data_IF_632043017073
#
_entry.id   IF_632043017073
#
_cell.length_a   1.000
_cell.length_b   1.000
_cell.length_c   1.000
_cell.angle_alpha   90.00
_cell.angle_beta   90.00
_cell.angle_gamma   90.00
#
_symmetry.space_group_name_H-M   'P 1'
#
loop_
_entity.id
_entity.type
_entity.pdbx_description
1 polymer ?
#
# COMPACT_ATOMS: atom_id res chain seq x y z
N UNK A 1 29.52 -28.88 66.30
CA UNK A 1 30.19 -27.82 65.56
C UNK A 1 29.82 -27.71 64.27
N UNK A 2 28.86 -26.73 64.20
CA UNK A 2 28.38 -26.12 62.75
C UNK A 2 28.95 -25.31 62.16
N UNK A 3 28.83 -24.93 60.99
CA UNK A 3 29.37 -23.90 60.49
C UNK A 3 28.91 -23.48 59.42
N UNK A 4 27.94 -22.19 60.07
CA UNK A 4 26.89 -21.93 59.10
C UNK A 4 27.48 -20.98 57.68
N UNK A 5 27.03 -21.05 56.31
CA UNK A 5 27.26 -20.58 55.05
C UNK A 5 26.75 -19.63 55.22
N UNK A 6 26.99 -18.02 55.14
CA UNK A 6 25.58 -17.04 54.77
C UNK A 6 26.31 -17.11 53.44
N UNK A 7 24.60 -17.06 52.84
CA UNK A 7 24.59 -16.66 51.71
C UNK A 7 24.45 -15.29 50.95
N UNK A 8 25.56 -15.22 50.09
CA UNK A 8 25.43 -13.30 49.65
C UNK A 8 24.75 -13.18 48.75
N UNK A 9 23.63 -12.39 49.24
CA UNK A 9 22.63 -12.21 48.39
C UNK A 9 23.04 -10.76 47.42
N UNK A 10 23.66 -10.74 45.96
CA UNK A 10 23.87 -10.43 44.84
C UNK A 10 22.77 -9.81 44.74
N UNK A 11 22.96 -8.44 45.23
CA UNK A 11 21.42 -7.47 44.89
C UNK A 11 22.12 -7.27 43.12
N UNK A 12 20.99 -8.07 42.60
CA UNK A 12 20.73 -7.75 41.21
C UNK A 12 19.66 -6.59 40.60
N UNK A 13 20.84 -4.83 40.86
CA UNK A 13 20.19 -3.76 40.60
C UNK A 13 19.40 -3.77 39.16
N UNK A 14 18.14 -3.73 38.65
CA UNK A 14 17.94 -3.87 37.71
C UNK A 14 18.64 -2.24 36.93
N UNK A 15 19.06 -2.00 36.16
CA UNK A 15 19.38 -1.00 35.43
C UNK A 15 18.14 0.05 34.88
N UNK A 16 18.21 1.20 35.84
CA UNK A 16 16.97 2.11 35.65
C UNK A 16 17.11 2.37 34.23
N UNK A 17 15.78 1.67 33.26
CA UNK A 17 15.64 2.60 32.32
C UNK A 17 14.79 3.82 32.40
N UNK A 18 15.80 4.69 31.46
CA UNK A 18 15.23 5.95 32.10
C UNK A 18 13.64 6.09 30.76
N UNK A 19 12.83 5.58 31.10
CA UNK A 19 11.44 5.93 30.97
C UNK A 19 11.35 7.15 31.14
N UNK A 20 11.14 8.09 30.19
CA UNK A 20 10.64 9.51 30.35
C UNK A 20 9.16 9.53 31.30
N UNK A 21 8.92 10.41 32.13
CA UNK A 21 7.69 10.73 32.87
C UNK A 21 6.33 10.24 32.10
N UNK A 22 5.99 9.31 32.47
CA UNK A 22 4.47 9.15 32.02
C UNK A 22 3.74 10.28 31.45
N UNK A 23 3.72 11.61 32.09
CA UNK A 23 3.21 12.70 31.34
C UNK A 23 3.93 13.09 30.22
N UNK A 24 4.76 12.89 30.11
CA UNK A 24 5.96 13.19 28.40
C UNK A 24 5.48 12.52 27.48
N UNK A 25 5.34 10.96 27.94
CA UNK A 25 5.14 9.80 26.95
C UNK A 25 3.48 10.47 26.64
N UNK A 26 2.51 10.33 27.70
CA UNK A 26 1.53 10.82 27.75
C UNK A 26 1.07 12.22 26.40
N UNK A 27 2.10 12.97 26.53
CA UNK A 27 1.84 14.20 25.46
C UNK A 27 2.25 14.00 24.50
N UNK A 28 3.46 13.37 24.23
CA UNK A 28 3.67 12.83 23.25
C UNK A 28 2.91 12.04 21.96
N UNK A 29 1.98 11.20 22.98
CA UNK A 29 1.30 10.45 21.86
C UNK A 29 -0.02 11.36 21.82
N UNK A 30 -0.59 12.36 22.42
CA UNK A 30 -1.83 13.16 22.31
C UNK A 30 -1.54 14.14 21.34
N UNK A 31 0.04 14.55 21.00
CA UNK A 31 0.37 15.58 20.03
C UNK A 31 0.46 14.16 18.88
N UNK A 32 0.69 13.40 18.51
CA UNK A 32 0.57 12.34 17.60
C UNK A 32 -0.66 12.44 16.64
N UNK A 33 -1.87 12.54 17.93
CA UNK A 33 -2.80 12.05 17.81
C UNK A 33 -3.71 13.01 17.05
N UNK A 34 -3.48 14.40 17.90
CA UNK A 34 -3.71 15.29 17.66
C UNK A 34 -3.34 16.22 15.96
N UNK A 35 -2.34 16.03 15.57
CA UNK A 35 -1.65 16.56 14.43
C UNK A 35 -2.24 15.51 13.55
N UNK A 36 -1.95 14.09 13.49
CA UNK A 36 -2.81 12.95 12.59
C UNK A 36 -4.92 13.24 12.83
N UNK A 37 -5.55 13.42 14.10
CA UNK A 37 -6.71 14.15 13.37
C UNK A 37 -6.69 15.52 12.96
N UNK A 38 -5.96 16.44 13.12
CA UNK A 38 -6.32 17.75 12.46
C UNK A 38 -5.87 17.27 10.91
N UNK A 39 -4.50 16.70 10.47
CA UNK A 39 -4.54 16.14 8.84
C UNK A 39 -5.94 15.56 8.62
N UNK A 40 -6.22 14.48 9.05
CA UNK A 40 -7.58 13.71 9.20
C UNK A 40 -8.76 14.74 8.13
N UNK A 41 -9.01 15.72 9.62
CA UNK A 41 -10.25 16.62 9.50
C UNK A 41 -10.10 17.43 8.63
N UNK A 42 -8.79 18.31 8.00
CA UNK A 42 -8.68 18.84 7.30
C UNK A 42 -8.82 18.19 5.85
N UNK A 43 -8.13 17.16 5.29
CA UNK A 43 -8.38 16.55 4.18
C UNK A 43 -9.50 16.11 3.65
N UNK A 44 -10.53 15.59 4.66
CA UNK A 44 -11.96 15.36 4.85
C UNK A 44 -12.74 16.34 4.64
N UNK A 45 -12.73 17.39 5.23
CA UNK A 45 -13.01 18.76 4.93
C UNK A 45 -13.19 19.20 3.12
N UNK A 46 -11.95 18.99 2.97
CA UNK A 46 -11.14 19.42 1.90
C UNK A 46 -11.82 18.62 0.25
N UNK A 47 -12.14 16.99 1.08
CA UNK A 47 -12.53 16.22 -0.15
C UNK A 47 -14.52 16.66 -0.07
N UNK A 48 -14.75 16.69 1.26
CA UNK A 48 -16.09 17.03 1.33
C UNK A 48 -16.95 17.76 0.76
N UNK A 49 -15.77 19.38 0.89
CA UNK A 49 -16.56 20.35 0.08
C UNK A 49 -16.60 20.14 -1.58
N UNK A 50 -15.88 19.80 -2.12
CA UNK A 50 -14.96 19.29 -3.32
C UNK A 50 -15.94 18.22 -3.73
N UNK A 51 -16.46 17.26 -3.03
CA UNK A 51 -17.77 16.53 -3.41
C UNK A 51 -19.30 17.63 -3.42
N UNK A 52 -19.21 17.56 -2.45
CA UNK A 52 -20.54 19.24 -2.29
C UNK A 52 -20.39 20.26 -3.45
N UNK A 53 -19.48 20.85 -3.65
CA UNK A 53 -19.35 22.11 -4.85
C UNK A 53 -19.61 21.17 -5.94
N UNK A 54 -19.85 20.06 -5.96
CA UNK A 54 -19.46 19.38 -7.67
C UNK A 54 -19.04 19.78 -8.76
N UNK A 55 -17.76 20.76 -8.58
CA UNK A 55 -16.51 21.10 -9.22
C UNK A 55 -15.31 20.20 -9.66
N UNK A 56 -15.21 19.19 -9.05
CA UNK A 56 -14.52 17.94 -8.48
C UNK A 56 -13.85 16.67 -8.90
N UNK A 57 -15.72 16.41 -8.73
CA UNK A 57 -15.74 14.52 -9.43
C UNK A 57 -15.11 14.21 -10.50
N UNK A 58 -15.42 15.16 -11.46
CA UNK A 58 -14.51 14.68 -12.24
C UNK A 58 -13.03 14.81 -12.79
N UNK A 59 -12.54 15.97 -11.52
CA UNK A 59 -10.83 15.75 -11.56
C UNK A 59 -10.46 14.55 -11.06
N UNK A 60 -11.16 13.63 -10.35
CA UNK A 60 -10.42 12.63 -9.51
C UNK A 60 -10.38 11.42 -10.42
N UNK A 61 -9.44 10.34 -9.72
CA UNK A 61 -9.42 8.94 -10.63
C UNK A 61 -10.56 8.24 -10.62
N UNK A 62 -11.24 8.69 -9.41
CA UNK A 62 -12.68 7.49 -9.28
C UNK A 62 -13.50 8.04 -10.30
N UNK A 63 -13.54 9.11 -11.56
CA UNK A 63 -14.13 8.91 -12.76
C UNK A 63 -14.49 8.41 -13.77
N UNK A 64 -12.74 7.91 -14.00
CA UNK A 64 -12.48 6.78 -14.81
C UNK A 64 -13.27 5.37 -14.30
N UNK A 65 -13.52 5.02 -13.27
CA UNK A 65 -13.94 3.60 -12.86
C UNK A 65 -15.51 4.15 -12.98
N UNK A 66 -16.19 5.38 -12.74
CA UNK A 66 -17.58 5.51 -12.81
C UNK A 66 -18.02 5.78 -14.90
N UNK A 67 -17.09 6.29 -15.05
CA UNK A 67 -17.23 6.11 -16.25
C UNK A 67 -17.52 5.35 -17.31
N UNK A 68 -16.56 4.49 -17.35
CA UNK A 68 -16.47 2.58 -17.76
C UNK A 68 -17.74 2.08 -17.37
N UNK A 69 -18.11 1.70 -15.78
CA UNK A 69 -18.73 1.39 -15.62
C UNK A 69 -20.08 1.59 -16.36
N UNK A 70 -20.20 3.29 -16.50
CA UNK A 70 -21.98 3.76 -16.81
C UNK A 70 -21.78 3.70 -18.93
N UNK A 71 -20.59 3.40 -19.23
CA UNK A 71 -20.48 2.84 -20.36
C UNK A 71 -20.95 1.27 -20.50
N UNK A 72 -20.73 0.41 -19.80
CA UNK A 72 -20.88 -0.90 -19.61
C UNK A 72 -21.96 -1.42 -19.39
N UNK A 73 -23.03 -0.64 -18.47
CA UNK A 73 -24.17 -0.99 -17.94
C UNK A 73 -25.30 -0.48 -19.29
N UNK A 74 -24.44 0.53 -20.22
CA UNK A 74 -25.64 0.99 -21.52
C UNK A 74 -24.90 -0.17 -22.56
N UNK A 75 -23.86 -1.40 -22.66
CA UNK A 75 -23.65 -2.38 -23.45
C UNK A 75 -22.67 -1.62 -24.33
N UNK A 76 -21.83 -0.43 -24.05
CA UNK A 76 -20.91 0.01 -25.32
C UNK A 76 -19.77 -0.14 -24.39
N UNK A 77 -18.93 0.19 -25.17
CA UNK A 77 -17.34 -0.16 -24.76
C UNK A 77 -16.92 0.43 -23.63
N UNK A 78 -16.21 -0.24 -22.68
CA UNK A 78 -15.78 0.32 -21.45
C UNK A 78 -14.71 1.15 -21.36
N UNK A 79 -13.94 1.15 -22.36
CA UNK A 79 -12.53 1.59 -22.62
C UNK A 79 -12.51 2.69 -23.75
N UNK A 80 -13.95 2.83 -24.36
CA UNK A 80 -13.69 4.01 -25.60
C UNK A 80 -13.36 5.68 -25.25
N UNK A 81 -12.28 6.01 -25.51
CA UNK A 81 -11.96 7.36 -24.75
C UNK A 81 -12.64 8.43 -25.59
N UNK A 82 -13.69 8.05 -26.38
CA UNK A 82 -14.32 8.91 -27.05
C UNK A 82 -15.69 9.62 -26.29
N UNK A 83 -16.68 7.93 -26.15
CA UNK A 83 -17.19 8.09 -25.01
C UNK A 83 -17.40 8.66 -23.51
N UNK A 84 -16.15 7.40 -22.89
CA UNK A 84 -15.84 7.99 -21.77
C UNK A 84 -15.58 9.80 -21.90
N UNK A 85 -14.75 10.47 -22.44
CA UNK A 85 -14.48 12.00 -22.74
C UNK A 85 -15.89 12.38 -22.32
N UNK A 86 -17.34 11.72 -23.38
CA UNK A 86 -18.38 13.02 -23.16
C UNK A 86 -19.22 12.69 -21.89
N UNK A 87 -18.93 11.72 -20.98
CA UNK A 87 -19.43 11.60 -19.76
C UNK A 87 -18.50 12.14 -18.47
N UNK A 88 -17.59 12.37 -18.75
CA UNK A 88 -15.89 13.08 -18.14
C UNK A 88 -16.90 14.51 -17.95
N UNK A 89 -17.26 15.40 -19.07
CA UNK A 89 -17.58 16.31 -19.40
C UNK A 89 -18.58 16.99 -19.01
N UNK A 90 -19.69 15.50 -19.13
CA UNK A 90 -21.21 15.76 -18.48
C UNK A 90 -21.19 15.73 -17.02
N UNK A 91 -19.83 15.34 -16.47
CA UNK A 91 -19.63 15.12 -14.89
C UNK A 91 -18.66 16.55 -14.46
N UNK A 92 -18.29 17.40 -15.33
CA UNK A 92 -17.34 18.49 -15.00
C UNK A 92 -16.08 18.72 -15.51
N UNK A 93 -15.74 17.59 -15.86
CA UNK A 93 -14.52 17.35 -16.34
C UNK A 93 -13.71 18.90 -17.17
N UNK A 94 -13.07 19.50 -17.03
CA UNK A 94 -12.14 20.27 -17.78
C UNK A 94 -12.04 20.10 -19.11
N UNK A 95 -12.36 20.99 -19.84
CA UNK A 95 -11.89 20.70 -21.25
C UNK A 95 -10.86 20.70 -21.97
N UNK A 96 -9.94 21.37 -21.33
CA UNK A 96 -8.49 21.29 -21.88
C UNK A 96 -7.65 19.77 -21.24
N UNK A 97 -8.59 19.13 -20.52
CA UNK A 97 -7.57 17.97 -19.93
C UNK A 97 -7.80 17.08 -20.80
N UNK A 98 -7.20 16.09 -20.89
CA UNK A 98 -7.17 14.94 -22.17
C UNK A 98 -8.27 13.73 -20.91
N UNK A 99 -8.81 13.00 -21.99
CA UNK A 99 -9.54 12.02 -20.87
C UNK A 99 -9.02 10.73 -20.33
N UNK A 100 -9.25 10.27 -18.85
CA UNK A 100 -8.66 9.85 -18.23
C UNK A 100 -9.31 8.21 -18.31
N UNK A 101 -8.65 6.96 -19.30
CA UNK A 101 -9.74 6.41 -19.70
C UNK A 101 -8.83 5.03 -18.27
N UNK A 102 -9.94 4.32 -17.61
CA UNK A 102 -9.28 3.02 -17.01
C UNK A 102 -8.44 2.09 -17.41
N UNK A 103 -7.67 2.21 -16.96
CA UNK A 103 -5.89 1.53 -17.28
C UNK A 103 -6.22 0.08 -16.57
N UNK A 104 -7.16 -0.09 -15.84
CA UNK A 104 -7.55 -1.83 -14.85
C UNK A 104 -7.72 -2.75 -16.07
N UNK A 105 -7.50 -3.83 -15.83
CA UNK A 105 -8.07 -5.12 -16.75
C UNK A 105 -9.44 -5.44 -16.16
N UNK A 106 -9.94 -6.21 -17.35
CA UNK A 106 -11.41 -6.18 -17.39
C UNK A 106 -11.54 -6.93 -16.14
N UNK A 107 -11.28 -8.09 -15.67
CA UNK A 107 -11.79 -8.54 -14.60
C UNK A 107 -11.77 -7.64 -12.95
N UNK A 108 -11.20 -6.22 -13.61
CA UNK A 108 -11.68 -5.54 -12.31
C UNK A 108 -13.32 -4.31 -12.67
N UNK A 109 -13.78 -4.58 -14.05
CA UNK A 109 -15.25 -4.48 -14.35
C UNK A 109 -16.27 -4.76 -13.26
N UNK A 110 -16.10 -5.85 -12.59
CA UNK A 110 -17.52 -6.03 -12.03
C UNK A 110 -17.33 -5.74 -10.10
N UNK A 111 -16.10 -5.04 -9.99
CA UNK A 111 -15.98 -3.89 -9.00
C UNK A 111 -16.48 -2.71 -9.59
N UNK A 112 -16.29 -2.16 -9.98
CA UNK A 112 -16.56 -1.15 -10.60
C UNK A 112 -18.43 -0.78 -11.29
N UNK A 113 -19.15 -2.06 -11.54
CA UNK A 113 -20.12 -1.88 -12.50
C UNK A 113 -21.26 -1.19 -11.08
N UNK A 114 -21.41 -1.43 -10.32
CA UNK A 114 -22.09 -1.25 -9.35
C UNK A 114 -22.22 0.40 -8.97
N UNK A 115 -21.05 1.52 -9.76
CA UNK A 115 -21.11 2.46 -9.58
C UNK A 115 -21.83 3.27 -11.01
N UNK A 116 -21.63 2.74 -12.22
CA UNK A 116 -22.45 3.15 -13.21
C UNK A 116 -23.78 3.00 -12.98
N UNK A 117 -24.67 2.56 -11.81
CA UNK A 117 -26.29 2.66 -11.63
C UNK A 117 -26.54 3.83 -10.82
N UNK A 118 -25.71 4.82 -10.74
CA UNK A 118 -26.01 5.98 -10.15
C UNK A 118 -25.44 7.37 -11.03
N UNK A 119 -25.90 8.52 -10.98
CA UNK A 119 -25.13 9.65 -10.81
C UNK A 119 -24.09 9.59 -10.45
N UNK A 120 -22.94 10.25 -11.18
CA UNK A 120 -21.80 10.88 -10.92
C UNK A 120 -21.49 11.63 -9.20
N UNK A 121 -22.66 12.27 -8.28
CA UNK A 121 -22.24 12.16 -7.11
C UNK A 121 -22.32 11.36 -6.28
N UNK A 122 -23.33 10.43 -6.66
CA UNK A 122 -23.60 9.57 -5.53
C UNK A 122 -22.54 8.41 -5.49
N UNK A 123 -22.51 8.47 -7.27
CA UNK A 123 -21.54 7.38 -6.62
C UNK A 123 -20.16 7.62 -6.64
N UNK A 124 -19.56 9.21 -6.47
CA UNK A 124 -18.32 8.95 -5.90
C UNK A 124 -18.46 9.18 -4.42
N UNK A 125 -19.91 9.24 -3.63
CA UNK A 125 -19.92 9.48 -2.27
C UNK A 125 -19.90 7.56 -1.84
N UNK A 126 -20.51 7.14 -2.46
CA UNK A 126 -20.75 5.74 -2.23
C UNK A 126 -19.22 5.23 -2.38
N UNK A 127 -18.28 5.44 -3.34
CA UNK A 127 -16.90 5.18 -3.74
C UNK A 127 -16.05 5.58 -2.63
N UNK A 128 -16.32 6.74 -2.03
CA UNK A 128 -15.41 6.98 -1.02
C UNK A 128 -15.39 6.26 0.35
N UNK A 129 -17.06 6.38 0.69
CA UNK A 129 -16.87 5.26 1.24
C UNK A 129 -16.27 3.98 1.87
N UNK A 130 -16.77 3.32 0.45
CA UNK A 130 -15.81 2.29 0.11
C UNK A 130 -14.66 1.62 0.94
N UNK A 131 -14.25 2.97 -0.01
CA UNK A 131 -12.09 3.71 0.35
C UNK A 131 -11.85 3.28 1.52
N UNK A 132 -12.56 4.59 2.36
CA UNK A 132 -12.90 4.79 3.72
C UNK A 132 -12.57 3.66 4.70
N UNK A 133 -13.93 2.72 3.90
CA UNK A 133 -14.36 1.25 4.78
C UNK A 133 -13.03 1.02 5.06
N UNK A 134 -12.33 0.33 3.58
CA UNK A 134 -11.41 -0.31 3.06
C UNK A 134 -9.97 -0.01 3.75
N UNK A 135 -9.50 1.27 4.08
CA UNK A 135 -8.62 1.67 4.87
C UNK A 135 -8.74 1.48 6.41
N UNK A 136 -9.80 1.67 7.11
CA UNK A 136 -10.33 1.42 8.14
C UNK A 136 -10.51 0.03 8.78
N UNK A 137 -10.71 -1.00 8.14
CA UNK A 137 -10.96 -2.27 7.97
C UNK A 137 -9.32 -2.79 8.21
N UNK A 138 -8.64 -2.24 7.12
CA UNK A 138 -7.16 -2.82 7.00
C UNK A 138 -6.51 -2.82 8.13
N UNK A 139 -6.31 -1.20 8.50
CA UNK A 139 -5.42 -0.67 9.80
C UNK A 139 -5.54 -1.57 11.00
N UNK A 140 -7.11 -1.61 11.17
CA UNK A 140 -8.05 -2.22 12.25
C UNK A 140 -7.29 -3.59 12.28
N UNK A 141 -7.33 -4.21 11.25
CA UNK A 141 -7.50 -5.67 10.85
C UNK A 141 -6.06 -5.97 11.29
N UNK A 142 -4.67 -5.24 10.65
CA UNK A 142 -3.07 -4.93 11.21
C UNK A 142 -2.93 -4.67 12.61
N UNK A 143 -3.62 -4.16 13.02
CA UNK A 143 -3.74 -3.66 14.41
C UNK A 143 -4.23 -4.95 15.31
N UNK A 144 -5.57 -5.46 15.03
CA UNK A 144 -5.27 -6.88 15.89
C UNK A 144 -4.57 -8.10 15.35
N UNK A 145 -3.61 -8.11 14.20
CA UNK A 145 -2.95 -8.98 14.26
C UNK A 145 -1.44 -9.11 14.80
N UNK A 146 -1.34 -7.61 15.18
CA UNK A 146 -0.06 -7.57 16.60
C UNK A 146 -0.75 -7.52 17.97
N UNK A 147 -1.73 -8.35 17.92
CA UNK A 147 -2.40 -8.44 20.02
C UNK A 147 -2.95 -7.03 20.28
N UNK A 148 -3.15 -6.27 19.31
CA UNK A 148 -3.99 -4.79 19.84
C UNK A 148 -2.93 -4.03 20.44
N UNK A 149 -1.15 -3.81 19.95
CA UNK A 149 -0.50 -2.85 21.22
C UNK A 149 -1.43 -1.86 21.74
N UNK A 150 -1.68 -1.84 23.02
CA UNK A 150 -2.04 -0.40 23.84
C UNK A 150 -1.31 0.91 23.67
N UNK A 151 -1.53 1.46 22.02
CA UNK A 151 -0.82 2.78 21.81
C UNK A 151 -1.69 2.77 20.55
N UNK A 152 -1.08 3.90 20.19
CA UNK A 152 -1.96 4.81 19.48
C UNK A 152 -1.23 5.07 17.80
N UNK A 153 -0.16 4.49 17.95
CA UNK A 153 0.78 3.87 16.59
C UNK A 153 0.01 3.88 15.61
N UNK A 154 -1.36 2.79 15.60
CA UNK A 154 -1.99 2.64 14.30
C UNK A 154 -2.98 3.76 13.47
N UNK A 155 -2.78 4.68 14.32
CA UNK A 155 -3.19 6.03 13.83
C UNK A 155 -2.76 6.23 12.88
N UNK A 156 -1.41 6.30 12.65
CA UNK A 156 -0.41 6.56 11.46
C UNK A 156 -0.55 5.93 10.28
N UNK A 157 -1.61 4.67 10.52
CA UNK A 157 -1.68 4.44 9.27
C UNK A 157 -3.39 4.87 8.86
N UNK A 158 -3.81 5.72 9.54
CA UNK A 158 -4.93 5.82 8.83
C UNK A 158 -4.62 7.71 8.01
N UNK A 159 -3.23 8.44 8.88
CA UNK A 159 -2.65 9.60 8.27
C UNK A 159 -1.80 9.28 7.09
N UNK A 160 -1.29 7.94 6.80
CA UNK A 160 -0.14 8.08 5.81
C UNK A 160 -0.58 8.77 4.52
N UNK A 161 0.46 9.56 4.23
CA UNK A 161 0.17 10.55 3.35
C UNK A 161 -0.33 10.15 1.88
N UNK A 162 -0.16 9.19 1.58
CA UNK A 162 0.10 7.63 0.25
C UNK A 162 -1.48 7.34 1.00
N UNK A 163 -2.07 7.02 1.69
CA UNK A 163 -3.57 6.89 2.46
C UNK A 163 -4.77 8.36 2.00
N UNK A 164 -3.84 9.50 2.40
CA UNK A 164 -5.16 10.51 2.49
C UNK A 164 -4.80 10.81 0.80
N UNK A 165 -3.76 10.65 0.24
CA UNK A 165 -3.92 11.12 -1.17
C UNK A 165 -4.75 9.78 -2.05
N UNK A 166 -4.78 8.90 -1.70
CA UNK A 166 -5.09 7.75 -2.34
C UNK A 166 -7.06 8.05 -1.83
N UNK A 167 -7.55 8.35 -0.90
CA UNK A 167 -8.90 8.96 -0.82
C UNK A 167 -9.12 9.86 -1.31
N UNK A 168 -8.13 11.24 -1.65
CA UNK A 168 -8.81 12.34 -1.88
C UNK A 168 -8.74 12.21 -3.60
N UNK A 169 -8.08 11.39 -4.51
CA UNK A 169 -8.04 11.00 -5.99
C UNK A 169 -9.03 10.31 -6.00
N UNK A 170 -9.56 9.15 -5.31
CA UNK A 170 -10.76 8.13 -5.37
C UNK A 170 -9.86 6.93 -5.86
N UNK A 171 -8.92 6.65 -5.29
CA UNK A 171 -8.04 5.75 -5.82
C UNK A 171 -8.17 4.31 -5.34
N UNK A 172 -8.15 3.08 -6.66
CA UNK A 172 -8.49 2.05 -6.45
C UNK A 172 -7.91 1.20 -5.09
N UNK A 173 -6.61 1.88 -5.07
CA UNK A 173 -5.46 1.14 -3.98
C UNK A 173 -5.85 0.97 -2.83
N UNK A 174 -6.74 1.22 -2.33
CA UNK A 174 -6.86 1.16 -0.96
C UNK A 174 -8.35 -0.51 -0.81
N UNK A 175 -8.49 -0.31 -1.94
CA UNK A 175 -8.77 -2.00 -2.25
C UNK A 175 -7.65 -3.26 -2.27
N UNK A 176 -6.87 -2.46 -2.75
CA UNK A 176 -5.76 -3.60 -3.15
C UNK A 176 -4.84 -3.45 -2.08
N UNK A 177 -5.08 -3.04 -0.86
CA UNK A 177 -4.50 -2.61 0.95
C UNK A 177 -5.32 -3.58 1.05
N UNK A 178 -6.80 -3.82 1.17
CA UNK A 178 -7.37 -4.22 1.54
C UNK A 178 -7.41 -5.86 1.72
N UNK A 179 -6.91 -6.64 -0.09
CA UNK A 179 -6.95 -7.39 -0.62
C UNK A 179 -5.29 -8.22 0.42
N UNK A 180 -4.34 -7.08 0.31
CA UNK A 180 -3.05 -8.02 1.02
C UNK A 180 -3.76 -7.79 2.81
N UNK A 181 -3.90 -7.01 3.13
CA UNK A 181 -4.24 -7.47 4.78
C UNK A 181 -5.06 -8.64 4.69
N UNK A 182 -6.25 -9.02 3.87
CA UNK A 182 -6.88 -10.22 4.11
C UNK A 182 -6.18 -11.38 3.89
N UNK A 183 -4.98 -11.12 2.89
CA UNK A 183 -4.35 -12.25 2.43
C UNK A 183 -3.10 -12.65 4.21
N UNK A 184 -3.19 -11.48 4.39
CA UNK A 184 -1.96 -11.89 5.29
C UNK A 184 -2.97 -12.39 7.00
N UNK A 185 -3.80 -11.69 6.74
CA UNK A 185 -4.57 -12.19 7.67
C UNK A 185 -5.25 -13.77 7.92
N UNK A 186 -5.19 -14.01 6.78
CA UNK A 186 -5.95 -15.33 6.49
C UNK A 186 -5.08 -16.91 5.73
N UNK A 187 -4.02 -16.44 5.65
CA UNK A 187 -3.46 -17.02 4.86
C UNK A 187 -3.05 -18.88 5.27
N UNK A 188 -3.12 -18.41 7.26
CA UNK A 188 -2.74 -19.89 7.82
C UNK A 188 -4.36 -20.40 7.93
N UNK A 189 -5.26 -19.60 8.58
CA UNK A 189 -6.96 -20.10 8.98
C UNK A 189 -7.64 -20.32 8.19
N UNK A 190 -7.84 -19.70 6.54
CA UNK A 190 -8.97 -19.89 5.89
C UNK A 190 -8.02 -19.57 4.69
N UNK A 191 -7.58 -20.47 3.70
CA UNK A 191 -6.78 -20.57 2.76
C UNK A 191 -7.53 -20.11 1.48
N UNK A 192 -9.10 -20.49 1.42
CA UNK A 192 -9.27 -20.11 0.49
C UNK A 192 -10.12 -18.75 0.50
N UNK A 193 -10.35 -18.05 1.83
CA UNK A 193 -10.60 -16.48 1.52
C UNK A 193 -9.27 -15.98 1.31
N UNK A 194 -8.21 -16.13 1.93
CA UNK A 194 -6.80 -15.55 1.85
C UNK A 194 -6.54 -15.90 0.22
N UNK A 195 -6.99 -16.87 -0.45
CA UNK A 195 -6.51 -16.57 -2.00
C UNK A 195 -8.05 -15.76 -2.75
N UNK A 196 -9.01 -15.76 -2.35
CA UNK A 196 -9.90 -15.21 -2.67
C UNK A 196 -9.57 -13.86 -2.89
N UNK A 197 -8.88 -13.41 -1.90
CA UNK A 197 -8.55 -11.67 -1.46
C UNK A 197 -7.45 -11.18 -2.22
N UNK A 198 -6.71 -12.06 -2.59
CA UNK A 198 -6.04 -11.69 -4.39
C UNK A 198 -6.30 -11.22 -5.28
N UNK A 199 -7.72 -11.64 -5.69
CA UNK A 199 -8.42 -11.03 -6.79
C UNK A 199 -8.50 -8.99 -5.93
N UNK A 200 -7.91 -8.64 -5.46
CA UNK A 200 -7.97 -6.97 -5.29
C UNK A 200 -6.78 -6.79 -5.84
N UNK A 201 -5.65 -7.46 -5.95
CA UNK A 201 -4.14 -7.69 -6.67
C UNK A 201 -4.50 -6.89 -8.08
N UNK A 202 -5.65 -7.82 -8.80
CA UNK A 202 -5.60 -7.70 -9.93
C UNK A 202 -5.79 -6.73 -10.86
N UNK A 203 -5.99 -5.04 -10.24
CA UNK A 203 -6.52 -3.90 -10.89
C UNK A 203 -4.46 -3.21 -10.89
N UNK A 204 -3.88 -3.75 -10.09
CA UNK A 204 -2.47 -3.20 -9.90
C UNK A 204 -1.95 -4.12 -9.60
N UNK A 205 -1.30 -5.62 -10.68
CA UNK A 205 -0.45 -6.94 -10.12
C UNK A 205 0.95 -6.22 -10.42
N UNK A 206 1.62 -5.38 -11.23
CA UNK A 206 2.72 -4.52 -10.88
C UNK A 206 3.53 -4.24 -9.79
N UNK A 207 2.60 -3.87 -8.59
CA UNK A 207 3.12 -3.55 -7.47
C UNK A 207 3.52 -4.97 -6.21
N UNK A 208 2.91 -6.10 -7.43
CA UNK A 208 3.57 -7.52 -6.35
C UNK A 208 4.05 -8.44 -6.89
N UNK A 209 5.06 -7.79 -8.09
CA UNK A 209 5.75 -8.58 -8.78
C UNK A 209 6.75 -10.03 -7.96
N UNK A 210 7.65 -9.06 -7.06
CA UNK A 210 8.82 -9.46 -5.76
C UNK A 210 7.50 -10.52 -5.10
N UNK A 211 6.50 -9.87 -4.52
CA UNK A 211 6.00 -10.65 -3.35
C UNK A 211 5.16 -12.12 -3.94
N UNK A 212 4.83 -11.70 -5.40
CA UNK A 212 3.74 -12.86 -6.58
C UNK A 212 4.80 -13.98 -6.65
N UNK A 213 6.19 -13.45 -6.92
CA UNK A 213 7.01 -14.70 -7.03
C UNK A 213 6.86 -15.60 -5.70
N UNK A 214 7.09 -14.99 -4.55
CA UNK A 214 7.57 -15.55 -3.49
C UNK A 214 6.19 -16.08 -3.05
N UNK A 215 4.93 -15.53 -3.26
CA UNK A 215 3.70 -16.24 -3.23
C UNK A 215 3.73 -17.12 -3.92
N UNK A 216 3.69 -17.56 -5.31
CA UNK A 216 3.55 -18.69 -5.44
C UNK A 216 4.49 -19.90 -5.34
N UNK A 217 5.99 -19.85 -4.95
CA UNK A 217 7.02 -20.48 -4.62
C UNK A 217 6.54 -21.47 -3.11
N UNK A 218 6.10 -20.04 -2.76
CA UNK A 218 5.22 -20.64 -1.01
C UNK A 218 4.36 -21.44 -1.80
N UNK A 219 3.14 -21.44 -2.18
CA UNK A 219 1.89 -22.01 -2.46
C UNK A 219 2.32 -23.43 -2.54
N UNK A 220 3.69 -23.68 -3.95
CA UNK A 220 4.39 -25.18 -4.11
C UNK A 220 4.83 -25.57 -3.31
N UNK A 221 5.84 -25.20 -2.37
CA UNK A 221 6.87 -25.97 -1.55
C UNK A 221 6.38 -26.20 -0.03
N UNK A 222 5.04 -24.97 0.34
CA UNK A 222 3.78 -25.91 1.73
C UNK A 222 3.36 -26.06 0.97
N UNK A 223 2.75 -26.61 -0.16
CA UNK A 223 1.48 -27.74 -0.67
C UNK A 223 0.17 -26.88 -0.13
N UNK A 224 0.33 -25.62 -0.39
CA UNK A 224 -1.16 -24.21 -0.26
C UNK A 224 -1.45 -24.49 -1.33
N UNK A 225 -1.84 -25.51 -1.94
CA UNK A 225 -2.70 -25.20 -2.76
C UNK A 225 -4.32 -24.69 -3.04
N UNK A 226 -4.81 -24.85 -1.55
CA UNK A 226 -5.91 -24.23 -1.55
C UNK A 226 -6.19 -22.32 -1.32
N UNK A 227 -4.97 -21.97 -1.62
CA UNK A 227 -4.90 -20.40 -1.44
C UNK A 227 -5.03 -20.18 -3.06
N UNK A 228 -4.28 -20.91 -3.84
CA UNK A 228 -4.00 -20.89 -5.58
C UNK A 228 -5.88 -21.45 -5.37
N UNK A 229 -6.43 -22.24 -5.63
CA UNK A 229 -7.78 -22.78 -5.64
C UNK A 229 -8.86 -20.95 -5.55
N UNK A 230 -8.28 -20.57 -4.29
CA UNK A 230 -9.55 -19.44 -3.97
C UNK A 230 -9.07 -18.70 -4.54
N UNK A 231 -7.94 -18.32 -5.13
CA UNK A 231 -7.53 -17.68 -6.03
C UNK A 231 -7.83 -17.06 -7.20
N UNK A 232 -7.67 -18.59 -8.04
CA UNK A 232 -8.11 -18.91 -9.58
C UNK A 232 -9.77 -18.92 -9.50
N UNK A 233 -10.30 -19.28 -8.52
CA UNK A 233 -11.50 -19.29 -8.21
C UNK A 233 -12.46 -18.01 -8.10
N UNK A 234 -11.91 -16.88 -7.56
CA UNK A 234 -12.38 -15.54 -7.80
C UNK A 234 -12.08 -14.57 -8.75
N UNK A 235 -10.71 -14.81 -9.66
CA UNK A 235 -10.15 -14.86 -11.10
C UNK A 235 -11.63 -15.13 -12.47
N UNK A 236 -11.71 -16.71 -12.41
CA UNK A 236 -12.60 -17.04 -13.30
C UNK A 236 -13.73 -16.59 -12.74
N UNK A 237 -14.36 -16.25 -12.05
CA UNK A 237 -15.86 -15.90 -11.65
C UNK A 237 -15.82 -14.05 -11.75
N UNK A 238 -14.60 -13.41 -11.57
CA UNK A 238 -14.26 -11.68 -12.09
C UNK A 238 -14.34 -11.98 -13.83
N UNK A 239 -13.78 -13.14 -14.32
CA UNK A 239 -13.65 -12.97 -15.61
C UNK A 239 -15.31 -13.27 -16.63
N UNK A 240 -15.84 -14.39 -15.82
CA UNK A 240 -17.03 -14.66 -16.55
C UNK A 240 -18.06 -13.75 -16.12
N UNK A 241 -17.94 -13.07 -15.04
CA UNK A 241 -18.81 -11.86 -15.11
C UNK A 241 -18.75 -10.45 -16.50
N UNK A 242 -17.43 -10.41 -16.40
CA UNK A 242 -16.49 -9.35 -17.28
C UNK A 242 -17.28 -9.64 -18.80
N UNK A 243 -16.91 -10.95 -19.48
CA UNK A 243 -16.96 -11.45 -20.18
C UNK A 243 -18.89 -11.70 -20.59
N UNK A 244 -19.63 -11.64 -19.38
CA UNK A 244 -21.10 -11.92 -19.67
C UNK A 244 -21.76 -10.34 -20.15
N UNK A 245 -20.70 -9.37 -19.50
CA UNK A 245 -20.98 -7.54 -19.45
C UNK A 245 -20.83 -7.46 -20.91
N UNK A 246 -19.20 -7.42 -21.27
CA UNK A 246 -18.75 -7.59 -22.81
C UNK A 246 -17.82 -8.36 -23.52
N UNK A 247 -18.20 -9.52 -24.14
CA UNK A 247 -17.25 -10.49 -24.63
C UNK A 247 -16.63 -9.77 -25.31
N UNK A 248 -16.57 -8.73 -25.59
CA UNK A 248 -14.86 -7.89 -26.21
C UNK A 248 -14.44 -7.29 -25.29
N UNK A 249 -14.48 -7.14 -23.99
CA UNK A 249 -13.48 -6.33 -23.36
C UNK A 249 -12.18 -6.47 -23.23
N UNK A 250 -11.66 -7.83 -23.33
CA UNK A 250 -10.19 -8.03 -23.64
C UNK A 250 -9.24 -7.29 -24.77
N UNK A 251 -10.51 -7.36 -26.09
CA UNK A 251 -10.25 -6.73 -27.24
C UNK A 251 -10.08 -4.99 -26.97
N UNK A 252 -11.22 -4.63 -26.25
CA UNK A 252 -11.22 -3.11 -26.11
C UNK A 252 -10.05 -2.68 -25.26
N UNK A 253 -9.91 -3.84 -24.32
CA UNK A 253 -8.72 -2.96 -23.27
C UNK A 253 -7.21 -3.15 -23.96
N UNK A 254 -6.79 -4.18 -24.54
CA UNK A 254 -5.65 -4.63 -25.62
C UNK A 254 -5.67 -3.19 -26.19
N UNK A 255 -6.71 -2.58 -27.08
CA UNK A 255 -6.78 -1.63 -27.95
C UNK A 255 -6.41 -0.19 -27.59
N UNK A 256 -7.13 -0.16 -26.40
CA UNK A 256 -6.66 1.32 -25.39
C UNK A 256 -5.00 0.87 -24.85
N UNK A 257 -4.77 -0.24 -24.38
CA UNK A 257 -3.39 0.11 -24.06
C UNK A 257 -2.67 0.39 -24.99
N UNK A 258 -2.76 0.20 -26.69
CA UNK A 258 -2.16 0.40 -27.50
C UNK A 258 -1.97 2.17 -27.54
N UNK A 259 -2.63 2.65 -27.32
CA UNK A 259 -2.85 4.08 -27.60
C UNK A 259 -2.47 4.67 -26.27
N UNK A 260 -2.58 4.03 -24.60
CA UNK A 260 -2.45 4.52 -23.46
C UNK A 260 -1.08 5.65 -23.25
N UNK A 261 0.06 5.05 -23.83
CA UNK A 261 0.86 6.12 -23.77
C UNK A 261 1.82 6.23 -22.18
N UNK A 262 1.50 4.81 -21.71
CA UNK A 262 1.98 4.81 -19.71
C UNK A 262 3.36 4.96 -20.32
N UNK A 263 4.17 4.72 -20.87
CA UNK A 263 5.73 4.80 -20.96
C UNK A 263 6.09 6.47 -21.12
N UNK A 264 5.34 7.24 -21.47
CA UNK A 264 5.58 8.70 -22.06
C UNK A 264 5.17 9.49 -21.08
N UNK A 265 4.64 9.12 -19.68
CA UNK A 265 4.12 9.58 -18.54
C UNK A 265 4.97 9.66 -17.35
N UNK A 266 5.44 11.14 -16.73
CA UNK A 266 6.21 11.37 -15.97
C UNK A 266 5.78 10.52 -14.32
N UNK A 267 5.73 9.31 -14.37
CA UNK A 267 5.33 8.53 -13.09
C UNK A 267 6.94 8.62 -12.03
N UNK A 268 6.53 9.42 -10.74
CA UNK A 268 7.49 9.15 -9.80
C UNK A 268 7.62 8.18 -9.22
N UNK A 269 8.27 6.96 -9.65
CA UNK A 269 9.48 5.99 -8.92
C UNK A 269 10.78 5.92 -10.06
N UNK A 270 11.27 4.91 -9.27
CA UNK A 270 12.31 4.59 -9.54
C UNK A 270 13.15 3.62 -11.29
N UNK A 271 12.13 3.27 -11.46
CA UNK A 271 11.90 1.78 -12.79
C UNK A 271 11.98 2.82 -13.76
N UNK A 272 10.83 3.84 -14.06
CA UNK A 272 10.73 4.66 -14.72
C UNK A 272 12.05 5.87 -14.87
N UNK A 273 11.96 6.41 -13.99
CA UNK A 273 13.79 7.46 -13.89
C UNK A 273 14.69 6.87 -14.15
N UNK A 274 14.97 5.54 -14.36
CA UNK A 274 15.94 4.48 -14.44
C UNK A 274 16.46 4.75 -15.98
N UNK A 275 14.90 4.34 -16.74
CA UNK A 275 14.62 4.02 -18.28
C UNK A 275 14.81 5.45 -18.79
N UNK A 276 14.75 6.65 -18.23
CA UNK A 276 14.21 8.05 -18.31
C UNK A 276 15.51 8.20 -18.50
N UNK A 277 16.74 7.80 -17.50
CA UNK A 277 18.34 8.49 -17.48
C UNK A 277 18.67 8.12 -18.23
N UNK A 278 18.88 6.55 -18.57
CA UNK A 278 19.21 5.64 -19.15
C UNK A 278 19.69 5.21 -20.77
N UNK A 279 18.27 5.32 -20.75
CA UNK A 279 17.59 4.61 -22.47
C UNK A 279 16.38 5.29 -22.54
N UNK A 280 15.84 6.28 -23.11
CA UNK A 280 13.81 6.20 -22.48
C UNK A 280 13.60 5.32 -24.06
N UNK A 281 13.65 5.27 -24.99
CA UNK A 281 14.03 3.88 -25.51
C UNK A 281 13.32 2.68 -25.55
N UNK A 282 14.49 2.54 -24.44
CA UNK A 282 14.21 1.09 -24.29
C UNK A 282 13.44 0.78 -22.96
N UNK A 283 12.05 0.11 -23.62
CA UNK A 283 11.02 -0.39 -22.54
C UNK A 283 11.60 -1.73 -21.35
N UNK A 284 12.42 -2.23 -21.75
CA UNK A 284 13.02 -3.45 -20.58
C UNK A 284 13.81 -2.94 -19.39
N UNK A 285 14.34 -1.40 -19.74
CA UNK A 285 14.98 -1.25 -18.60
C UNK A 285 14.14 -0.66 -17.45
N UNK A 286 12.54 -0.41 -17.69
CA UNK A 286 12.01 -0.08 -16.48
C UNK A 286 11.39 -1.42 -16.15
N UNK A 287 11.79 -2.34 -16.68
CA UNK A 287 11.08 -4.02 -16.13
C UNK A 287 12.24 -4.51 -15.34
N UNK A 288 13.63 -4.20 -15.27
CA UNK A 288 14.97 -4.54 -14.80
C UNK A 288 14.83 -4.60 -13.39
N UNK A 289 14.41 -3.13 -12.37
CA UNK A 289 14.69 -3.29 -11.25
C UNK A 289 13.71 -4.49 -10.93
N UNK A 290 12.41 -4.37 -11.36
CA UNK A 290 11.59 -5.34 -10.48
C UNK A 290 11.77 -7.25 -10.99
N UNK A 291 12.80 -7.34 -12.56
CA UNK A 291 13.27 -8.70 -12.81
C UNK A 291 14.05 -9.01 -11.29
N UNK A 292 15.31 -8.17 -11.25
CA UNK A 292 16.05 -8.23 -10.06
C UNK A 292 15.90 -8.43 -8.77
N UNK A 293 14.32 -7.70 -8.27
CA UNK A 293 13.84 -7.39 -7.17
C UNK A 293 13.05 -9.13 -6.97
N UNK A 294 12.61 -9.46 -7.80
CA UNK A 294 11.80 -11.30 -8.00
C UNK A 294 13.20 -12.24 -7.64
N UNK A 295 14.28 -12.19 -8.29
CA UNK A 295 15.34 -12.79 -8.23
C UNK A 295 16.11 -13.02 -6.80
N UNK A 296 16.15 -11.61 -6.50
CA UNK A 296 16.46 -11.48 -4.87
C UNK A 296 16.08 -12.29 -3.56
N UNK A 297 13.99 -11.61 -4.23
CA UNK A 297 12.86 -12.26 -2.87
C UNK A 297 12.99 -13.75 -3.19
N UNK A 298 13.20 -14.17 -4.50
CA UNK A 298 13.21 -15.70 -4.65
C UNK A 298 14.38 -16.54 -3.79
N UNK A 299 15.54 -15.50 -3.63
CA UNK A 299 17.04 -16.40 -2.64
C UNK A 299 16.61 -15.83 -1.39
N UNK A 300 16.18 -14.65 -0.71
CA UNK A 300 15.24 -14.71 0.36
C UNK A 300 14.72 -15.57 0.51
N UNK A 301 13.58 -16.14 -0.15
CA UNK A 301 12.67 -16.92 0.28
C UNK A 301 13.30 -18.32 1.04
N UNK A 302 14.19 -18.51 -0.15
CA UNK A 302 15.05 -19.73 -0.15
C UNK A 302 15.67 -20.12 0.98
N UNK A 303 16.35 -18.95 1.72
CA UNK A 303 17.46 -18.83 2.53
C UNK A 303 15.92 -18.95 3.74
N UNK A 304 15.15 -18.76 4.08
CA UNK A 304 14.51 -17.98 5.41
C UNK A 304 13.36 -19.00 4.99
N UNK A 305 12.86 -20.22 4.19
CA UNK A 305 11.23 -20.79 3.93
C UNK A 305 11.42 -21.91 4.86
N UNK A 306 12.41 -22.12 5.94
CA UNK A 306 12.11 -22.55 7.61
C UNK A 306 11.10 -22.71 8.24
N UNK A 307 11.31 -20.94 8.38
CA UNK A 307 10.86 -19.77 9.29
C UNK A 307 10.04 -19.15 8.92
N UNK A 308 9.18 -19.01 7.75
CA UNK A 308 8.45 -18.23 6.68
C UNK A 308 7.35 -17.87 7.82
N UNK A 309 7.29 -16.90 7.86
CA UNK A 309 6.19 -15.59 8.16
C UNK A 309 5.56 -14.35 7.22
N UNK A 310 4.73 -14.61 7.20
CA UNK A 310 4.35 -13.33 6.02
C UNK A 310 4.19 -11.61 6.79
N UNK A 311 4.10 -11.77 7.92
CA UNK A 311 3.71 -10.54 8.32
C UNK A 311 5.16 -10.01 8.45
N UNK A 312 6.07 -11.00 8.96
CA UNK A 312 7.63 -10.35 9.17
C UNK A 312 8.71 -10.22 8.07
N UNK A 313 8.45 -11.38 6.60
CA UNK A 313 9.42 -11.69 5.67
C UNK A 313 8.61 -10.92 4.74
N UNK A 314 6.61 -11.34 5.05
CA UNK A 314 6.34 -10.13 3.78
C UNK A 314 6.00 -8.75 3.63
N UNK A 315 6.20 -8.00 4.54
CA UNK A 315 7.09 -6.93 4.85
C UNK A 315 7.90 -6.30 4.15
N UNK A 316 8.65 -6.92 4.32
CA UNK A 316 10.05 -6.57 3.10
C UNK A 316 10.14 -6.55 1.73
N UNK A 317 9.17 -7.91 1.76
CA UNK A 317 8.84 -8.00 0.53
C UNK A 317 7.78 -7.00 -0.51
N UNK A 318 6.96 -6.78 0.80
CA UNK A 318 6.00 -5.60 0.16
C UNK A 318 6.93 -4.34 -0.37
N UNK A 319 8.01 -3.72 0.63
CA UNK A 319 8.50 -2.28 0.13
C UNK A 319 9.09 -3.01 -0.91
N UNK A 320 10.32 -3.87 -0.94
CA UNK A 320 11.17 -4.03 -2.08
C UNK A 320 9.98 -4.19 -3.29
N UNK A 321 8.92 -5.24 -3.06
CA UNK A 321 7.74 -4.96 -4.52
C UNK A 321 7.47 -3.38 -5.06
N UNK A 322 7.17 -2.95 -3.83
CA UNK A 322 6.85 -1.50 -4.65
C UNK A 322 8.16 -0.49 -5.33
N UNK A 323 9.09 -0.48 -4.48
CA UNK A 323 10.41 -0.09 -4.91
C UNK A 323 11.06 -0.05 -6.15
N UNK A 324 10.72 -1.31 -6.56
CA UNK A 324 11.00 -2.18 -7.62
C UNK A 324 10.17 -2.14 -8.40
N UNK A 325 8.76 -2.04 -8.27
CA UNK A 325 7.43 -1.78 -9.27
C UNK A 325 8.05 -0.96 -10.84
N UNK A 326 7.99 -1.79 -11.77
CA UNK A 326 8.25 -1.22 -13.30
C UNK A 326 7.15 0.13 -13.20
N UNK A 327 6.33 0.61 -12.41
CA UNK A 327 5.53 1.78 -12.34
C UNK A 327 4.76 1.73 -10.75
N UNK A 328 5.06 2.81 -10.48
CA UNK A 328 4.02 2.85 -9.45
C UNK A 328 3.65 4.53 -8.55
N UNK A 329 2.50 4.80 -8.87
CA UNK A 329 2.15 6.31 -8.51
C UNK A 329 2.25 6.19 -6.73
N UNK A 330 2.21 7.76 -6.41
CA UNK A 330 2.66 7.74 -5.09
C UNK A 330 1.81 7.39 -4.18
N UNK A 331 0.17 7.47 -4.70
CA UNK A 331 -0.57 6.60 -3.66
C UNK A 331 -0.77 5.39 -3.34
N UNK A 332 0.12 4.53 -4.84
CA UNK A 332 0.11 2.99 -4.97
C UNK A 332 0.78 2.68 -3.52
N UNK A 333 1.45 3.70 -2.81
CA UNK A 333 2.53 3.28 -1.97
C UNK A 333 1.43 2.74 -0.09
N UNK A 334 0.11 3.36 -0.43
CA UNK A 334 -0.58 2.81 0.53
C UNK A 334 -1.18 1.56 0.94
N UNK A 335 -0.70 0.07 0.04
CA UNK A 335 -0.03 -0.95 -0.05
C UNK A 335 1.14 -1.53 1.32
N UNK A 336 2.09 -0.10 1.38
CA UNK A 336 2.98 -0.45 2.46
C UNK A 336 2.25 -0.05 3.71
N UNK A 337 1.23 0.23 4.37
CA UNK A 337 0.48 0.47 5.55
C UNK A 337 1.19 -0.77 6.41
N UNK A 338 0.70 -2.03 6.16
CA UNK A 338 1.03 -3.28 6.95
C UNK A 338 2.61 -3.52 7.22
N UNK A 339 3.45 -3.05 6.17
CA UNK A 339 4.82 -3.45 6.28
C UNK A 339 5.16 -1.87 7.68
N UNK A 340 4.81 -0.87 7.47
CA UNK A 340 4.97 0.27 8.48
C UNK A 340 4.60 0.40 9.67
N UNK A 341 3.35 -0.15 10.16
CA UNK A 341 2.82 -0.69 11.34
C UNK A 341 3.79 -1.95 11.59
N UNK A 342 4.20 -2.54 11.01
CA UNK A 342 4.69 -3.79 11.18
C UNK A 342 6.06 -2.96 11.89
N UNK A 343 6.78 -2.32 11.48
CA UNK A 343 8.10 -1.64 11.78
C UNK A 343 8.19 -1.16 12.69
N UNK A 344 6.45 -0.14 13.16
CA UNK A 344 5.88 0.82 14.39
C UNK A 344 6.13 0.12 15.21
N UNK A 345 5.42 -0.99 15.40
CA UNK A 345 5.35 -1.83 16.63
C UNK A 345 7.04 -2.55 17.17
N UNK A 346 7.68 -2.88 15.98
CA UNK A 346 8.92 -3.61 16.21
C UNK A 346 10.11 -2.67 16.98
N UNK A 347 9.71 -1.35 16.28
CA UNK A 347 11.13 0.05 16.77
C UNK A 347 10.50 -0.04 18.44
N UNK A 348 11.71 0.35 18.95
CA UNK A 348 11.49 1.32 20.35
C UNK A 348 12.36 2.23 20.47
N UNK A 349 12.73 3.20 18.69
CA UNK A 349 13.04 4.00 18.27
C UNK A 349 12.30 5.59 18.54
N UNK A 350 11.54 6.15 19.31
CA UNK A 350 11.01 7.39 19.35
C UNK A 350 11.22 7.91 17.91
N UNK A 351 13.14 8.41 17.59
CA UNK A 351 13.06 9.30 16.51
C UNK A 351 12.42 8.65 14.95
N UNK A 352 12.49 7.14 15.35
CA UNK A 352 11.97 6.69 13.95
C UNK A 352 10.33 6.80 13.89
N UNK A 353 9.69 6.93 15.11
CA UNK A 353 8.05 7.13 15.03
C UNK A 353 8.09 8.61 14.12
N UNK A 354 8.98 9.55 14.99
CA UNK A 354 8.61 10.69 15.14
C UNK A 354 9.20 11.11 13.14
N UNK A 355 10.31 10.52 12.58
CA UNK A 355 10.62 10.17 11.04
C UNK A 355 9.87 9.89 10.69
N UNK A 356 8.91 8.89 10.25
CA UNK A 356 7.75 8.31 9.52
C UNK A 356 6.86 9.14 9.79
N UNK A 357 6.55 9.69 11.40
CA UNK A 357 5.16 11.14 10.99
C UNK A 357 5.73 12.39 9.93
N UNK A 358 6.95 12.49 10.59
CA UNK A 358 7.44 14.09 9.71
C UNK A 358 7.36 14.13 8.08
N UNK A 359 7.83 12.59 7.90
CA UNK A 359 7.92 12.56 6.21
C UNK A 359 6.50 12.58 5.66
N UNK A 360 5.84 11.77 6.31
CA UNK A 360 4.44 12.13 6.13
C UNK A 360 3.51 12.86 5.86
N UNK A 361 3.78 14.16 7.21
CA UNK A 361 3.15 15.17 7.20
C UNK A 361 3.81 16.34 5.78
N UNK A 362 4.82 16.26 6.12
CA UNK A 362 5.12 16.95 4.74
C UNK A 362 5.31 16.59 3.66
N UNK A 363 5.13 15.65 3.22
CA UNK A 363 4.26 14.90 2.20
C UNK A 363 3.04 15.31 1.96
N UNK A 364 2.45 15.27 2.94
CA UNK A 364 0.64 15.92 2.84
C UNK A 364 0.78 17.44 2.58
N UNK A 365 1.12 18.22 3.76
CA UNK A 365 1.67 19.29 3.67
C UNK A 365 1.53 20.00 1.88
N UNK A 366 2.52 19.08 1.29
CA UNK A 366 2.87 19.15 0.13
C UNK A 366 1.33 19.08 -1.08
N UNK A 367 0.92 18.56 -1.14
CA UNK A 367 -0.18 17.43 -1.70
C UNK A 367 -1.15 19.05 -1.38
N UNK A 368 -1.77 19.10 -0.20
CA UNK A 368 -2.19 20.37 0.70
C UNK A 368 -1.72 21.99 -0.20
N UNK A 369 -1.04 22.09 -0.38
CA UNK A 369 -0.45 23.04 -1.27
C UNK A 369 -0.30 22.74 -2.69
N UNK A 370 -0.76 21.81 -3.17
CA UNK A 370 -0.87 22.00 -4.30
C UNK A 370 -0.14 21.53 -5.10
N UNK A 371 0.98 20.86 -4.71
CA UNK A 371 2.07 20.32 -5.84
C UNK A 371 1.44 19.11 -6.22
N UNK A 372 1.55 18.78 -7.44
CA UNK A 372 1.03 17.72 -8.06
C UNK A 372 1.58 16.36 -7.80
N UNK A 373 0.90 14.92 -7.45
CA UNK A 373 1.00 13.99 -7.15
C UNK A 373 2.05 13.04 -8.64
N UNK A 374 2.08 13.93 -9.28
CA UNK A 374 3.28 13.78 -10.45
C UNK A 374 4.78 14.19 -10.73
N UNK A 375 4.67 15.12 -9.55
CA UNK A 375 6.33 15.46 -9.08
C UNK A 375 6.92 14.57 -9.09
N UNK A 376 8.50 14.46 -10.26
CA UNK A 376 9.32 13.32 -9.67
C UNK A 376 10.01 13.22 -8.72
N UNK A 377 10.71 14.59 -8.56
CA UNK A 377 11.37 15.15 -7.80
C UNK A 377 11.31 14.97 -6.35
N UNK A 378 9.61 15.41 -6.35
CA UNK A 378 8.83 15.16 -4.46
C UNK A 378 9.05 13.32 -4.32
N UNK A 379 8.34 12.75 -5.10
CA UNK A 379 7.78 11.46 -4.79
C UNK A 379 9.12 10.25 -5.23
N UNK A 380 9.69 10.27 -6.08
CA UNK A 380 10.01 9.17 -6.74
C UNK A 380 11.65 8.43 -5.76
N UNK A 381 11.61 9.32 -4.51
CA UNK A 381 12.62 9.19 -3.42
C UNK A 381 11.31 8.37 -2.42
N UNK A 382 10.16 8.15 -2.08
CA UNK A 382 9.64 7.64 -1.43
C UNK A 382 9.56 6.36 -1.09
N UNK A 383 9.20 5.47 -1.90
CA UNK A 383 9.09 4.35 -1.56
C UNK A 383 10.59 3.70 -1.05
N UNK A 384 11.74 4.00 -1.63
CA UNK A 384 13.30 3.55 -1.08
C UNK A 384 13.14 4.23 0.38
N UNK A 385 12.52 5.39 0.39
CA UNK A 385 12.65 6.08 1.82
C UNK A 385 12.05 4.96 2.99
N UNK A 386 10.61 4.86 2.87
CA UNK A 386 10.08 3.70 3.13
C UNK A 386 10.53 2.38 3.88
N UNK A 387 11.51 1.69 3.13
CA UNK A 387 12.55 0.47 2.58
C UNK A 387 13.47 0.67 3.75
N UNK A 388 14.40 2.06 3.39
CA UNK A 388 15.11 2.16 3.99
C UNK A 388 14.61 2.23 5.70
N UNK A 389 13.70 3.63 5.87
CA UNK A 389 13.35 3.52 7.55
C UNK A 389 12.81 2.32 7.90
N UNK A 390 11.97 1.39 7.30
CA UNK A 390 11.75 -0.39 7.87
C UNK A 390 13.07 -0.47 8.25
N UNK A 391 13.82 -1.00 7.18
CA UNK A 391 15.48 -1.98 7.75
C UNK A 391 15.85 -1.27 9.16
N UNK A 392 15.81 0.19 9.11
CA UNK A 392 16.42 1.37 10.22
C UNK A 392 15.48 0.87 11.48
N UNK A 393 13.92 0.88 11.65
CA UNK A 393 13.15 0.59 12.59
C UNK A 393 13.21 -0.89 13.13
N UNK A 394 12.99 -1.79 12.16
CA UNK A 394 13.48 -3.54 12.56
C UNK A 394 14.69 -3.69 13.16
N UNK A 395 16.08 -3.30 13.09
CA UNK A 395 16.98 -3.07 13.64
C UNK A 395 16.92 -4.57 14.97
N UNK A 396 17.48 -5.56 15.18
CA UNK A 396 17.34 -5.56 16.76
C UNK A 396 18.18 -4.68 17.36
N UNK A 397 18.28 -3.87 18.59
CA UNK A 397 19.14 -3.37 19.48
C UNK A 397 19.91 -4.36 19.73
N UNK A 398 21.26 -4.42 19.79
CA UNK A 398 22.03 -4.85 20.60
C UNK A 398 22.52 -4.78 22.00
N UNK A 399 22.09 -5.08 22.72
CA UNK A 399 22.48 -5.00 24.08
C UNK A 399 23.69 -4.64 24.41
N UNK A 400 24.26 -3.50 24.80
CA UNK A 400 25.80 -3.17 25.33
C UNK A 400 26.08 -3.81 25.55
N UNK A 401 25.84 -4.81 26.32
CA UNK A 401 26.51 -5.91 27.43
C UNK A 401 27.13 -6.52 26.25
N UNK A 402 27.30 -6.87 25.06
CA UNK A 402 28.30 -7.94 24.14
C UNK A 402 29.23 -6.56 23.85
N UNK A 403 29.50 -5.62 23.78
CA UNK A 403 30.29 -4.79 23.67
C UNK A 403 31.58 -4.78 24.84
N UNK A 404 30.77 -4.70 26.17
CA UNK A 404 32.22 -4.55 27.34
C UNK A 404 32.35 -6.58 27.33
N UNK A 405 31.67 -7.47 27.09
CA UNK A 405 32.35 -8.46 26.91
C UNK A 405 33.14 -8.96 25.41
N UNK A 406 33.88 -8.36 24.33
CA UNK A 406 34.22 -8.40 23.63
C UNK A 406 35.62 -7.73 24.14
N UNK A 407 35.40 -6.22 24.98
CA UNK A 407 36.56 -5.87 25.61
C UNK A 407 37.27 -6.23 26.33
N UNK A 408 36.81 -7.41 27.34
CA UNK A 408 37.06 -7.66 28.63
C UNK A 408 38.15 -9.27 27.83
N UNK A 409 37.12 -9.45 26.88
CA UNK A 409 38.25 -10.89 25.57
C UNK A 409 39.03 -10.30 25.10
N UNK A 410 39.64 -8.83 24.58
CA UNK A 410 40.80 -8.75 23.84
C UNK A 410 41.70 -8.43 24.34
N UNK A 411 41.65 -7.97 25.83
CA UNK A 411 42.48 -7.96 27.13
C UNK A 411 43.40 -8.50 27.93
N UNK A 412 43.18 -9.76 27.55
CA UNK A 412 44.10 -11.43 28.15
C UNK A 412 44.91 -12.09 27.08
#
# INVERSE_FOLDING_TARGET
MGTEIRSVDSDNNPKAHVSLPGHLRTMAEFLVVGICTVAFVVSAIGDGTRLLTGSNAASRDFITYWASARQLIHHSNPYDAHGILQLERSAGFPPVVSVMVMRNPPFTLPLVLPLGLFDEKIAAGLWSLLLLGSLIASVRIVWIMHNRPDNYLHYLGYTFAAALSCLASGQISLLVLLGLVLFLRFNRTSPLIAGASLWFWAPKPHLFLPFGAVLLAWIITSKRYRIAVGAVSAFLVSLAIAYALDPSAWLHYREMLSHAGIEKQPIPCVSILLRQIVRPESAWLQYLPAFLGCVWALFYFYKHRNVWDWMEHGSLLMLVSVAVAPYAWFMDQVVLIPALLHGLYQTRSRLAVAVLASISAIIEIANFRGVPLVSVPLYVWTAPAWLLWYLWASRPITPLHDYDRLVISAGR
#
